data_IF_000063807531
#
_entry.id   IF_000063807531
#
_cell.length_a   1.000
_cell.length_b   1.000
_cell.length_c   1.000
_cell.angle_alpha   90.00
_cell.angle_beta   90.00
_cell.angle_gamma   90.00
#
_symmetry.space_group_name_H-M   'P 1'
#
loop_
_entity.id
_entity.type
_entity.pdbx_description
1 polymer ?
#
# COMPACT_ATOMS: atom_id res chain seq x y z
N UNK A 1 21.59 -13.53 9.16
CA UNK A 1 20.24 -12.89 10.07
C UNK A 1 19.64 -13.15 10.99
N UNK A 2 19.00 -11.64 12.16
CA UNK A 2 18.90 -11.98 13.43
C UNK A 2 17.12 -12.33 12.88
N UNK A 3 16.54 -12.87 13.68
CA UNK A 3 15.14 -13.27 13.81
C UNK A 3 14.58 -11.94 13.68
N UNK A 4 14.52 -10.95 13.85
CA UNK A 4 14.11 -9.45 13.89
C UNK A 4 14.08 -8.76 11.96
N UNK A 5 15.29 -9.47 11.59
CA UNK A 5 15.77 -9.35 10.15
C UNK A 5 14.70 -9.92 9.81
N UNK A 6 14.77 -11.33 9.85
CA UNK A 6 13.97 -12.12 9.11
C UNK A 6 12.42 -11.92 8.83
N UNK A 7 11.70 -11.17 9.91
CA UNK A 7 10.35 -10.97 10.07
C UNK A 7 10.57 -9.45 9.30
N UNK A 8 11.53 -8.31 9.25
CA UNK A 8 11.28 -6.90 8.21
C UNK A 8 11.42 -7.59 6.89
N UNK A 9 11.96 -8.81 6.33
CA UNK A 9 12.17 -9.20 5.03
C UNK A 9 11.21 -9.52 4.45
N UNK A 10 10.67 -10.74 5.37
CA UNK A 10 8.95 -10.92 4.86
C UNK A 10 7.86 -10.14 4.88
N UNK A 11 7.98 -9.01 5.79
CA UNK A 11 6.89 -7.98 5.82
C UNK A 11 7.10 -6.94 4.80
N UNK A 12 8.22 -6.69 4.36
CA UNK A 12 8.75 -5.98 3.15
C UNK A 12 8.60 -6.45 2.14
N UNK A 13 9.38 -7.68 1.88
CA UNK A 13 9.60 -8.36 0.48
C UNK A 13 7.81 -8.86 0.31
N UNK A 14 7.18 -9.77 1.09
CA UNK A 14 5.84 -10.25 1.03
C UNK A 14 5.45 -8.92 0.26
N UNK A 15 5.57 -7.47 0.98
CA UNK A 15 4.35 -6.47 0.42
C UNK A 15 5.05 -6.33 -1.05
N UNK A 16 5.96 -6.43 -1.06
CA UNK A 16 6.34 -5.73 -2.53
C UNK A 16 5.77 -7.27 -3.74
N UNK A 17 5.56 -8.13 -2.86
CA UNK A 17 5.15 -9.80 -3.80
C UNK A 17 4.00 -9.59 -3.88
N UNK A 18 2.97 -8.69 -3.20
CA UNK A 18 1.40 -9.13 -3.43
C UNK A 18 0.85 -7.32 -3.62
N UNK A 19 1.97 -6.72 -3.85
CA UNK A 19 1.04 -5.50 -4.27
C UNK A 19 0.53 -5.11 -5.35
N UNK A 20 -0.64 -4.62 -5.67
CA UNK A 20 -1.01 -4.78 -7.02
C UNK A 20 -0.84 -4.01 -8.21
N UNK A 21 0.04 -2.91 -7.46
CA UNK A 21 0.97 -2.02 -8.46
C UNK A 21 2.21 -1.62 -7.64
N UNK A 22 3.18 -1.07 -8.72
CA UNK A 22 4.81 -1.30 -8.15
C UNK A 22 4.40 -0.03 -7.45
N UNK A 23 4.84 -0.41 -6.10
CA UNK A 23 5.06 1.34 -4.94
C UNK A 23 6.66 1.53 -4.85
N UNK A 24 6.55 2.31 -4.19
CA UNK A 24 8.04 3.02 -4.10
C UNK A 24 8.53 3.54 -2.58
N UNK A 25 8.97 3.48 -1.87
CA UNK A 25 10.01 3.06 -0.79
C UNK A 25 8.88 4.05 0.61
N UNK A 26 8.69 5.30 0.00
CA UNK A 26 7.67 6.07 0.92
C UNK A 26 6.06 5.27 1.05
N UNK A 27 5.43 4.63 0.11
CA UNK A 27 4.41 4.24 0.07
C UNK A 27 4.78 2.73 0.77
N UNK A 28 5.40 1.96 0.60
CA UNK A 28 5.85 0.61 1.20
C UNK A 28 6.30 0.89 2.59
N UNK A 29 7.04 2.25 2.88
CA UNK A 29 7.09 2.25 4.30
C UNK A 29 5.80 3.02 5.38
N UNK A 30 4.96 3.53 4.33
CA UNK A 30 3.83 4.23 5.06
C UNK A 30 2.62 3.59 4.96
N UNK A 31 2.64 1.91 4.34
CA UNK A 31 1.63 0.71 4.62
C UNK A 31 2.12 0.20 5.09
N UNK A 32 3.29 -0.39 5.81
CA UNK A 32 4.21 -1.44 6.65
C UNK A 32 4.38 -0.49 8.42
N UNK A 33 4.16 0.75 8.26
CA UNK A 33 4.41 1.58 9.51
C UNK A 33 3.45 2.82 9.75
N UNK A 34 3.46 3.09 10.67
CA UNK A 34 2.35 4.01 10.90
C UNK A 34 3.67 5.57 10.46
N UNK A 35 2.78 6.86 9.92
CA UNK A 35 3.60 8.33 9.98
C UNK A 35 3.51 8.71 10.89
N UNK A 36 4.79 9.25 11.19
CA UNK A 36 5.54 9.73 12.61
C UNK A 36 6.61 10.32 12.97
N UNK A 37 7.86 10.26 13.95
CA UNK A 37 8.72 10.97 13.45
C UNK A 37 10.39 9.59 13.53
N UNK A 38 9.57 8.70 13.69
CA UNK A 38 10.52 7.55 12.71
C UNK A 38 10.36 7.19 11.82
N UNK A 39 9.77 7.85 10.70
CA UNK A 39 9.11 7.57 9.31
C UNK A 39 10.48 7.57 8.75
N UNK A 40 11.10 8.62 8.48
CA UNK A 40 13.00 8.45 8.06
C UNK A 40 13.63 7.61 8.39
N UNK A 41 13.65 6.96 9.89
CA UNK A 41 14.87 5.99 9.89
C UNK A 41 13.70 4.89 9.64
N UNK A 42 12.79 4.55 9.52
CA UNK A 42 12.06 3.26 9.12
C UNK A 42 12.58 3.03 7.42
N UNK A 43 11.91 4.41 6.60
CA UNK A 43 12.76 3.96 5.24
C UNK A 43 14.25 3.93 4.92
N UNK A 44 14.80 4.71 5.82
CA UNK A 44 16.37 4.20 5.93
C UNK A 44 16.92 2.73 6.08
N UNK A 45 15.89 2.27 7.29
CA UNK A 45 16.18 0.89 7.46
C UNK A 45 15.75 -0.45 6.83
N UNK A 46 14.61 -0.14 6.09
CA UNK A 46 14.46 -0.50 5.15
C UNK A 46 14.93 -0.95 3.97
N UNK A 47 15.81 0.70 3.25
CA UNK A 47 16.60 0.89 1.82
C UNK A 47 18.25 0.06 2.87
N UNK A 48 18.68 0.08 4.09
CA UNK A 48 19.75 -0.86 3.96
C UNK A 48 19.77 -1.92 4.37
N UNK A 49 18.79 -2.34 4.81
CA UNK A 49 18.40 -3.66 5.38
C UNK A 49 18.16 -4.71 4.27
N UNK A 50 17.23 -3.94 3.68
CA UNK A 50 16.90 -4.97 2.76
C UNK A 50 17.21 -4.66 1.38
N UNK A 51 16.51 -3.97 0.94
CA UNK A 51 16.64 -3.35 -0.41
C UNK A 51 17.99 -3.01 -1.24
N UNK A 52 19.06 -2.69 -0.20
CA UNK A 52 20.52 -2.61 -1.10
C UNK A 52 20.90 -3.95 -0.85
N UNK A 53 20.24 -5.03 -0.26
CA UNK A 53 20.83 -6.41 -0.37
C UNK A 53 20.28 -7.16 -1.31
N UNK A 54 19.19 -6.91 -1.49
CA UNK A 54 18.56 -7.85 -3.13
C UNK A 54 18.92 -6.53 -4.33
N UNK A 55 19.75 -5.94 -4.36
CA UNK A 55 19.92 -5.50 -5.52
C UNK A 55 20.22 -6.18 -6.92
N UNK A 56 20.57 -7.56 -6.70
CA UNK A 56 20.91 -8.49 -7.68
C UNK A 56 19.54 -9.09 -8.84
N UNK A 57 18.16 -8.62 -7.37
CA UNK A 57 17.08 -9.11 -8.06
C UNK A 57 16.05 -7.97 -7.82
N UNK A 58 15.92 -7.02 -7.66
CA UNK A 58 15.43 -5.96 -7.27
C UNK A 58 15.96 -4.47 -7.98
N UNK A 59 15.17 -3.79 -8.93
CA UNK A 59 15.55 -2.62 -9.29
C UNK A 59 15.09 -1.49 -8.30
N UNK A 60 16.43 -1.21 -7.68
CA UNK A 60 15.99 -0.08 -6.40
C UNK A 60 16.42 1.37 -6.65
N UNK A 61 15.38 2.39 -7.12
CA UNK A 61 15.89 3.80 -7.21
C UNK A 61 16.77 4.40 -5.89
N UNK A 62 17.87 4.92 -6.59
CA UNK A 62 18.09 6.12 -5.45
C UNK A 62 19.60 5.46 -4.94
N UNK A 63 20.13 4.17 -5.14
CA UNK A 63 21.03 3.67 -4.41
C UNK A 63 22.19 4.22 -4.71
N UNK A 64 22.55 5.44 -5.63
CA UNK A 64 23.63 5.69 -6.45
C UNK A 64 23.65 7.44 -6.39
N UNK A 65 22.18 7.92 -6.24
CA UNK A 65 21.72 9.88 -5.83
C UNK A 65 21.61 9.70 -4.44
N UNK A 66 22.06 11.31 -4.87
CA UNK A 66 21.27 11.89 -3.40
C UNK A 66 20.07 12.34 -3.57
N UNK A 67 19.52 12.28 -4.69
CA UNK A 67 18.19 13.01 -5.37
C UNK A 67 17.07 12.12 -4.44
N UNK A 68 16.40 13.57 -3.54
CA UNK A 68 15.18 12.46 -2.72
C UNK A 68 14.27 12.06 -3.53
N UNK A 69 14.11 12.62 -5.33
CA UNK A 69 13.13 12.27 -6.26
C UNK A 69 13.57 10.99 -7.25
N UNK A 70 14.35 10.46 -6.60
CA UNK A 70 14.55 8.75 -6.68
C UNK A 70 13.30 8.20 -5.75
N UNK A 71 13.37 8.40 -4.53
CA UNK A 71 12.42 8.02 -3.57
C UNK A 71 10.81 7.84 -3.98
N UNK A 72 10.89 8.81 -4.90
CA UNK A 72 9.09 8.68 -5.89
C UNK A 72 8.91 7.58 -6.67
N UNK A 73 10.16 6.77 -7.34
CA UNK A 73 10.22 5.82 -8.23
C UNK A 73 10.10 4.66 -7.35
N UNK A 74 9.19 3.67 -8.05
CA UNK A 74 8.90 2.43 -7.53
C UNK A 74 10.05 1.45 -7.82
N UNK A 75 9.84 0.13 -7.09
CA UNK A 75 10.82 -0.63 -6.73
C UNK A 75 9.90 -1.61 -6.96
N UNK A 76 11.31 -2.57 -7.89
CA UNK A 76 10.58 -3.54 -9.13
C UNK A 76 10.97 -5.21 -8.76
N UNK A 77 10.91 -5.59 -9.22
CA UNK A 77 11.63 -7.29 -8.95
C UNK A 77 11.68 -7.57 -10.76
N UNK A 78 13.23 -7.27 -10.56
CA UNK A 78 14.16 -7.67 -12.03
C UNK A 78 13.39 -8.73 -12.72
N UNK A 79 13.31 -10.04 -12.00
CA UNK A 79 12.54 -10.75 -12.73
C UNK A 79 11.52 -12.11 -11.98
N UNK A 80 10.42 -12.33 -12.74
CA UNK A 80 9.04 -13.08 -12.03
C UNK A 80 9.70 -13.95 -11.17
N UNK A 81 10.76 -14.91 -11.39
CA UNK A 81 11.23 -16.24 -10.87
C UNK A 81 11.61 -16.18 -9.28
N UNK A 82 11.76 -15.04 -8.90
CA UNK A 82 12.14 -14.78 -7.18
C UNK A 82 10.98 -14.41 -6.94
N UNK A 83 10.34 -14.13 -7.69
CA UNK A 83 8.75 -14.02 -6.89
C UNK A 83 8.35 -15.33 -6.70
N UNK A 84 8.04 -16.16 -8.05
CA UNK A 84 7.25 -17.58 -7.90
C UNK A 84 8.65 -18.62 -6.63
N UNK A 85 9.86 -18.27 -6.54
CA UNK A 85 10.79 -18.69 -5.53
C UNK A 85 10.03 -18.88 -4.20
N UNK A 86 10.02 -17.20 -4.16
CA UNK A 86 9.68 -16.64 -2.45
C UNK A 86 8.38 -17.27 -2.24
N UNK A 87 7.26 -17.79 -2.85
CA UNK A 87 5.83 -18.37 -3.16
C UNK A 87 5.55 -19.61 -2.99
N UNK A 88 7.06 -20.93 -3.44
CA UNK A 88 6.97 -22.18 -3.45
C UNK A 88 7.33 -22.53 -2.25
N UNK A 89 6.34 -23.40 -1.48
CA UNK A 89 7.03 -23.94 -0.80
C UNK A 89 7.62 -25.11 -0.21
N UNK A 90 7.85 -25.72 -1.35
CA UNK A 90 8.85 -26.90 -1.46
C UNK A 90 10.27 -26.90 -2.21
N UNK A 91 10.38 -24.93 -2.52
CA UNK A 91 11.84 -25.01 -2.99
C UNK A 91 12.10 -23.38 -1.60
N UNK A 92 11.47 -22.74 -1.71
CA UNK A 92 11.88 -21.24 -0.70
C UNK A 92 12.62 -22.12 0.87
N UNK A 93 13.12 -21.74 0.78
CA UNK A 93 14.34 -21.48 2.23
C UNK A 93 12.51 -21.01 3.28
N UNK A 94 12.52 -22.15 4.08
CA UNK A 94 11.28 -21.91 5.25
C UNK A 94 10.95 -20.33 5.83
N UNK A 95 13.31 -19.87 5.68
CA UNK A 95 13.03 -18.73 6.55
C UNK A 95 12.25 -17.36 5.88
N UNK A 96 12.26 -17.36 4.71
CA UNK A 96 12.31 -16.43 3.81
C UNK A 96 11.13 -16.92 2.87
N UNK A 97 10.62 -17.86 2.68
CA UNK A 97 8.98 -18.06 2.09
C UNK A 97 7.86 -17.09 3.12
N UNK A 98 7.16 -16.67 1.56
CA UNK A 98 5.97 -15.67 1.72
C UNK A 98 5.10 -16.43 1.59
N UNK A 99 4.23 -16.28 2.95
CA UNK A 99 2.69 -17.04 2.48
C UNK A 99 1.59 -16.42 2.19
N UNK A 100 1.06 -15.75 1.19
CA UNK A 100 0.44 -15.06 0.60
C UNK A 100 -1.02 -14.10 1.64
N UNK A 101 -1.52 -15.11 2.37
CA UNK A 101 -2.40 -14.39 3.54
C UNK A 101 -1.72 -13.18 4.10
N UNK A 102 -0.49 -13.31 4.58
CA UNK A 102 0.16 -12.45 5.61
C UNK A 102 0.32 -11.35 5.23
N UNK A 103 0.99 -10.77 3.83
CA UNK A 103 1.34 -9.82 2.86
C UNK A 103 -0.06 -9.11 2.77
N UNK A 104 -1.15 -10.03 2.78
CA UNK A 104 -2.50 -9.07 2.02
C UNK A 104 -2.99 -8.56 3.28
N UNK A 105 -3.29 -9.54 4.74
CA UNK A 105 -3.12 -8.59 6.04
C UNK A 105 -2.53 -7.54 6.08
N UNK A 106 -1.47 -7.52 6.19
CA UNK A 106 -0.02 -6.24 6.34
C UNK A 106 -0.47 -5.08 5.31
N UNK A 107 -0.88 -5.40 4.61
CA UNK A 107 -1.27 -4.51 3.80
C UNK A 107 -2.40 -3.89 3.75
N UNK A 108 -3.57 -4.60 4.13
CA UNK A 108 -5.03 -3.99 4.67
C UNK A 108 -4.91 -3.49 5.86
N UNK A 109 -4.01 -3.57 6.72
CA UNK A 109 -3.65 -3.16 8.28
C UNK A 109 -3.47 -1.81 7.62
N UNK A 110 -2.45 -1.81 6.62
CA UNK A 110 -1.71 -0.13 6.35
C UNK A 110 -2.52 0.45 5.72
N UNK A 111 -3.60 0.11 4.81
CA UNK A 111 -4.30 0.94 3.65
C UNK A 111 -5.49 1.37 4.75
N UNK A 112 -6.01 0.21 5.54
CA UNK A 112 -7.09 1.11 6.60
C UNK A 112 -6.38 2.36 7.38
N UNK A 113 -5.53 2.28 7.68
CA UNK A 113 -4.61 2.96 8.72
C UNK A 113 -4.18 4.44 7.82
N UNK A 114 -3.76 4.21 6.72
CA UNK A 114 -3.33 5.42 5.67
C UNK A 114 -4.86 6.32 5.78
N UNK A 115 -6.03 5.63 5.40
CA UNK A 115 -7.25 5.76 4.74
C UNK A 115 -8.09 6.83 6.10
N UNK A 116 -7.36 6.43 7.80
CA UNK A 116 -7.99 7.30 8.64
C UNK A 116 -8.15 8.84 8.28
N UNK A 117 -7.06 9.02 7.72
CA UNK A 117 -6.87 10.11 7.16
C UNK A 117 -7.74 11.43 6.03
N UNK A 118 -8.30 10.72 5.84
CA UNK A 118 -9.21 10.71 4.83
C UNK A 118 -10.39 11.87 5.45
N UNK A 119 -10.39 12.95 4.60
CA UNK A 119 -11.79 14.06 5.48
C UNK A 119 -12.30 14.45 4.19
N UNK A 120 -13.29 14.87 4.46
CA UNK A 120 -14.46 16.08 3.39
C UNK A 120 -13.47 17.02 2.70
N UNK A 121 -13.19 17.26 1.40
CA UNK A 121 -13.13 18.10 0.71
C UNK A 121 -11.34 18.01 0.54
N UNK A 122 -10.60 16.73 0.39
CA UNK A 122 -9.47 16.53 0.61
C UNK A 122 -8.64 17.32 -0.72
N UNK A 123 -9.16 17.75 -1.47
CA UNK A 123 -8.31 18.91 -2.49
C UNK A 123 -8.44 20.00 -2.21
N UNK A 124 -9.20 20.45 -1.18
CA UNK A 124 -9.81 22.05 -0.91
C UNK A 124 -10.40 22.77 -2.27
N UNK A 125 -11.52 22.34 -3.16
CA UNK A 125 -12.50 22.34 -4.19
C UNK A 125 -13.08 23.27 -3.74
N UNK A 126 -13.17 24.36 -4.25
CA UNK A 126 -14.78 25.26 -4.90
C UNK A 126 -15.82 23.91 -5.23
N UNK A 127 -16.85 23.77 -3.96
CA UNK A 127 -18.43 22.71 -4.32
C UNK A 127 -19.10 23.55 -5.16
N UNK A 128 -18.80 24.67 -5.84
CA UNK A 128 -19.74 25.27 -6.80
C UNK A 128 -18.79 24.99 -8.67
N UNK A 129 -17.68 24.49 -8.54
CA UNK A 129 -17.52 23.98 -9.50
C UNK A 129 -17.65 23.00 -9.54
N UNK A 130 -17.73 22.44 -11.07
CA UNK A 130 -17.62 21.07 -11.89
C UNK A 130 -16.00 21.02 -11.65
N UNK A 131 -15.35 18.99 -11.65
CA UNK A 131 -14.08 18.81 -11.78
C UNK A 131 -13.29 19.19 -12.59
N UNK A 132 -13.96 19.47 -14.00
CA UNK A 132 -13.52 20.05 -14.78
C UNK A 132 -13.33 21.53 -15.18
N UNK A 133 -13.66 21.99 -14.30
CA UNK A 133 -13.56 23.88 -14.08
C UNK A 133 -12.68 23.88 -13.47
N UNK A 134 -12.37 23.15 -12.51
CA UNK A 134 -11.11 23.82 -11.42
C UNK A 134 -9.60 23.87 -11.96
N UNK A 135 -9.54 24.67 -11.96
CA UNK A 135 -7.57 25.20 -12.55
C UNK A 135 -6.71 24.39 -11.66
N UNK A 136 -5.94 23.46 -12.52
CA UNK A 136 -4.92 22.78 -12.27
C UNK A 136 -5.78 21.43 -11.17
N UNK A 137 -6.89 20.55 -11.70
CA UNK A 137 -7.43 20.10 -10.90
C UNK A 137 -6.61 18.66 -10.99
N UNK A 138 -5.77 18.45 -11.60
CA UNK A 138 -4.83 17.34 -11.95
C UNK A 138 -3.81 16.96 -10.48
N UNK A 139 -2.73 18.23 -11.06
CA UNK A 139 -1.92 19.05 -10.15
C UNK A 139 -2.89 19.25 -8.63
N UNK A 140 -3.53 19.49 -8.24
CA UNK A 140 -3.90 19.50 -6.81
C UNK A 140 -4.19 18.01 -5.97
N UNK A 141 -5.09 17.71 -7.26
CA UNK A 141 -5.15 16.19 -6.33
C UNK A 141 -3.70 14.90 -6.59
N UNK A 142 -2.95 15.59 -6.90
CA UNK A 142 -1.27 15.17 -6.58
C UNK A 142 -0.85 15.17 -6.32
N UNK A 143 -0.90 16.51 -5.27
CA UNK A 143 -0.36 17.10 -4.07
C UNK A 143 -1.23 16.80 -2.69
N UNK A 144 -2.33 16.72 -3.24
CA UNK A 144 -3.34 16.73 -1.53
C UNK A 144 -3.60 15.29 -1.14
N UNK A 145 -3.20 14.62 -2.67
CA UNK A 145 -3.82 12.58 -2.26
C UNK A 145 -2.47 12.17 -1.92
N UNK A 146 -1.45 11.79 -0.90
CA UNK A 146 0.19 11.13 -1.34
C UNK A 146 -0.70 9.98 -1.67
N UNK A 147 0.84 9.60 -2.29
CA UNK A 147 0.64 8.31 -2.98
C UNK A 147 0.55 6.76 -2.21
N UNK A 148 0.63 7.01 -0.76
CA UNK A 148 0.33 5.88 0.37
C UNK A 148 -1.17 5.89 0.40
N UNK A 149 -1.52 6.87 0.42
CA UNK A 149 -3.13 7.47 0.44
C UNK A 149 -3.77 6.71 -0.72
N UNK A 150 -3.33 7.17 -2.03
CA UNK A 150 -4.33 6.83 -3.14
C UNK A 150 -4.08 4.89 -3.39
N UNK A 151 -2.74 4.34 -3.10
CA UNK A 151 -2.68 3.23 -3.01
C UNK A 151 -4.17 2.42 -1.99
N UNK A 152 -3.98 3.06 -1.06
CA UNK A 152 -4.76 2.40 -0.09
C UNK A 152 -6.30 2.63 -0.59
N UNK A 153 -6.50 3.44 -1.13
CA UNK A 153 -8.15 3.88 -1.25
C UNK A 153 -8.26 2.47 -2.69
N UNK A 154 -7.20 2.90 -3.23
CA UNK A 154 -7.93 1.67 -4.61
C UNK A 154 -7.67 0.40 -4.59
N UNK A 155 -6.56 -0.08 -3.67
CA UNK A 155 -6.35 -1.42 -3.44
C UNK A 155 -6.32 -2.29 -1.95
N UNK A 156 -7.33 -1.65 -1.29
CA UNK A 156 -7.63 -2.01 -0.03
C UNK A 156 -8.47 -3.23 0.04
N UNK A 157 -9.90 -2.89 -1.30
CA UNK A 157 -10.91 -4.36 -1.36
C UNK A 157 -9.96 -5.91 -1.75
N UNK A 158 -8.95 -5.71 -2.90
CA UNK A 158 -8.46 -6.89 -3.49
C UNK A 158 -7.05 -6.90 -2.33
N UNK A 159 -6.45 -6.26 -1.50
CA UNK A 159 -5.82 -7.15 -0.25
C UNK A 159 -7.06 -7.39 0.89
N UNK A 160 -8.06 -7.10 1.51
CA UNK A 160 -9.20 -7.32 2.38
C UNK A 160 -9.76 -9.43 1.43
N UNK A 161 -10.05 -9.05 0.38
CA UNK A 161 -10.63 -10.18 -0.63
C UNK A 161 -9.36 -11.86 -0.54
N UNK A 162 -7.87 -11.08 -0.55
CA UNK A 162 -7.13 -12.50 0.12
C UNK A 162 -6.39 -12.51 1.20
N UNK A 163 -7.48 -11.89 2.48
CA UNK A 163 -7.14 -12.12 3.91
C UNK A 163 -8.12 -13.25 4.51
N UNK A 164 -7.60 -14.33 5.36
CA UNK A 164 -8.73 -15.12 5.88
C UNK A 164 -9.40 -14.18 6.46
N UNK A 165 -10.97 -14.76 6.16
CA UNK A 165 -12.52 -14.37 6.08
C UNK A 165 -12.46 -14.77 7.73
N UNK A 166 -11.84 -15.35 8.68
CA UNK A 166 -11.94 -15.50 10.01
C UNK A 166 -11.17 -14.20 11.04
N UNK A 167 -10.61 -13.54 10.24
CA UNK A 167 -9.64 -12.54 10.76
C UNK A 167 -10.56 -11.50 11.74
N UNK A 168 -10.86 -11.18 12.61
CA UNK A 168 -11.29 -10.23 13.83
C UNK A 168 -10.86 -8.85 13.47
N UNK A 169 -9.62 -9.10 13.20
CA UNK A 169 -9.15 -7.81 13.44
C UNK A 169 -9.02 -6.95 12.15
N UNK A 170 -9.40 -7.55 11.04
CA UNK A 170 -9.35 -7.11 9.85
C UNK A 170 -11.30 -6.71 10.16
N UNK A 171 -12.08 -7.87 9.76
CA UNK A 171 -13.44 -7.37 10.50
C UNK A 171 -13.77 -6.21 11.12
N UNK A 172 -13.04 -6.13 12.12
CA UNK A 172 -13.52 -4.72 13.36
C UNK A 172 -12.52 -3.42 12.38
N UNK A 173 -11.56 -3.72 11.61
CA UNK A 173 -11.34 -2.60 10.61
C UNK A 173 -12.12 -2.09 9.71
N UNK A 174 -13.08 -3.18 8.98
CA UNK A 174 -13.73 -2.77 7.83
C UNK A 174 -14.87 -2.41 8.74
N UNK A 175 -15.91 -2.64 9.62
CA UNK A 175 -16.50 -1.98 11.03
C UNK A 175 -16.30 -0.48 11.20
N UNK A 176 -15.27 -0.10 11.35
CA UNK A 176 -14.64 1.27 11.26
C UNK A 176 -14.69 2.09 10.12
N UNK A 177 -14.19 1.83 9.06
CA UNK A 177 -14.10 2.15 7.91
C UNK A 177 -15.49 2.42 7.33
N UNK A 178 -16.63 1.23 7.12
CA UNK A 178 -17.84 1.71 7.17
C UNK A 178 -18.45 2.82 8.13
N UNK A 179 -18.13 3.06 9.08
CA UNK A 179 -18.94 4.04 10.13
C UNK A 179 -18.33 5.30 9.57
N UNK A 180 -16.78 5.50 9.34
CA UNK A 180 -16.60 6.63 9.94
C UNK A 180 -15.52 7.49 8.58
N UNK A 181 -15.46 6.10 7.70
CA UNK A 181 -14.15 6.70 6.13
C UNK A 181 -15.12 6.55 5.16
N UNK A 182 -15.72 5.75 4.75
CA UNK A 182 -16.69 5.11 3.95
C UNK A 182 -16.98 6.81 2.78
N UNK A 183 -17.75 7.35 3.41
CA UNK A 183 -18.35 8.83 2.07
C UNK A 183 -16.63 9.12 1.79
N UNK A 184 -15.65 9.60 2.69
CA UNK A 184 -15.04 10.35 2.01
C UNK A 184 -13.54 9.26 1.28
N UNK A 185 -13.99 8.20 1.06
CA UNK A 185 -13.31 6.73 0.56
C UNK A 185 -14.10 7.61 -0.88
N UNK A 186 -15.22 7.31 -1.10
CA UNK A 186 -15.84 7.37 -2.19
C UNK A 186 -15.61 9.03 -2.95
N UNK A 187 -15.60 9.78 -2.05
CA UNK A 187 -14.98 11.16 -2.60
C UNK A 187 -13.82 11.10 -3.24
N UNK A 188 -12.96 10.63 -2.22
CA UNK A 188 -11.40 10.27 -2.68
C UNK A 188 -11.18 9.20 -3.96
N UNK A 189 -11.94 8.38 -4.06
CA UNK A 189 -12.43 7.66 -5.59
C UNK A 189 -12.95 8.37 -6.45
N UNK A 190 -13.84 9.18 -6.33
CA UNK A 190 -13.96 10.30 -7.55
C UNK A 190 -13.29 11.44 -7.82
N UNK A 191 -12.15 11.73 -7.01
CA UNK A 191 -11.10 12.76 -7.22
C UNK A 191 -10.17 11.99 -7.99
N UNK A 192 -10.11 10.48 -7.70
CA UNK A 192 -9.23 9.62 -8.74
C UNK A 192 -9.35 9.74 -9.87
N UNK A 193 -10.76 9.57 -10.10
CA UNK A 193 -11.72 8.90 -11.44
C UNK A 193 -11.41 7.67 -11.36
N UNK A 194 -11.77 6.94 -10.16
CA UNK A 194 -11.80 5.65 -10.18
C UNK A 194 -13.35 5.40 -9.43
N UNK A 195 -14.49 6.36 -9.35
CA UNK A 195 -15.67 6.07 -8.25
C UNK A 195 -16.35 5.16 -8.71
N UNK A 196 -16.26 4.54 -10.48
CA UNK A 196 -16.74 3.37 -10.93
C UNK A 196 -16.58 2.01 -10.43
N UNK A 197 -15.27 1.70 -10.03
CA UNK A 197 -14.29 0.70 -9.31
C UNK A 197 -15.22 0.09 -7.76
N UNK A 198 -15.10 1.92 -7.65
CA UNK A 198 -15.64 1.32 -5.78
C UNK A 198 -16.67 0.44 -5.60
N UNK A 199 -17.67 0.48 -6.59
CA UNK A 199 -19.06 -0.83 -6.27
C UNK A 199 -18.31 -1.96 -5.89
N UNK A 200 -17.76 -2.32 -7.22
CA UNK A 200 -17.34 -3.64 -6.78
C UNK A 200 -15.93 -3.70 -6.06
N UNK A 201 -15.49 -2.94 -5.07
CA UNK A 201 -14.75 -3.14 -4.55
C UNK A 201 -15.78 -2.98 -2.85
N UNK A 202 -16.75 -2.27 -2.50
CA UNK A 202 -17.48 -2.92 -1.61
C UNK A 202 -18.54 -4.22 -1.97
N UNK A 203 -18.71 -4.69 -3.04
CA UNK A 203 -19.22 -5.83 -3.22
C UNK A 203 -17.96 -7.12 -2.80
N UNK A 204 -16.59 -6.78 -3.06
CA UNK A 204 -15.30 -8.12 -2.49
C UNK A 204 -15.57 -8.08 -1.60
N UNK A 205 -15.83 -6.53 -0.67
CA UNK A 205 -15.71 -7.21 1.16
C UNK A 205 -16.73 -6.85 1.44
N UNK A 206 -18.00 -6.87 1.30
CA UNK A 206 -19.35 -7.63 1.57
C UNK A 206 -19.40 -9.37 1.07
N UNK A 207 -18.84 -10.06 -0.20
CA UNK A 207 -18.46 -10.98 -0.06
C UNK A 207 -17.32 -11.68 0.97
N UNK A 208 -16.72 -11.02 1.39
CA UNK A 208 -15.84 -11.39 2.07
C UNK A 208 -16.63 -11.29 3.61
N UNK A 209 -17.09 -10.94 3.88
CA UNK A 209 -17.92 -10.76 5.35
C UNK A 209 -18.85 -11.83 5.85
N UNK A 210 -19.34 -12.35 4.50
CA UNK A 210 -20.08 -13.58 4.60
C UNK A 210 -19.32 -14.67 5.28
#
# INVERSE_FOLDING_TARGET
MSPKSFKLFRDVVGALVVAQEPININTLASLLYPEGSQFQEFTSLIRRTILNRLQAVLVVPGVNSADHAADAQPIQFIHTSFVDYLTDETQCESRLLVHPPEPHELLAVGCFRNMDSLKRNMCDLDPCLLNSEVKNFDQRVWERILPALRYACVHIAGHVSQTNAGNAHIRGLIARFARERLIYWLECLSLLGKAHEGVGMVGLIEEWLK
#
